data_IF_637424324855
#
_entry.id   IF_637424324855
#
_cell.length_a   1.000
_cell.length_b   1.000
_cell.length_c   1.000
_cell.angle_alpha   90.00
_cell.angle_beta   90.00
_cell.angle_gamma   90.00
#
_symmetry.space_group_name_H-M   'P 1'
#
loop_
_entity.id
_entity.type
_entity.pdbx_description
1 polymer ?
#
# COMPACT_ATOMS: atom_id res chain seq x y z
N UNK A 1 24.13 9.15 4.69
CA UNK A 1 23.02 8.19 4.21
C UNK A 1 21.62 8.22 4.93
N UNK A 2 20.39 8.47 4.62
CA UNK A 2 19.30 9.00 5.14
C UNK A 2 18.39 8.58 4.64
N UNK A 3 18.35 7.08 3.43
CA UNK A 3 17.58 6.64 3.24
C UNK A 3 17.43 4.94 3.76
N UNK A 4 16.59 4.17 3.53
CA UNK A 4 16.91 2.80 3.67
C UNK A 4 17.74 2.23 2.62
N UNK A 5 19.23 1.06 2.90
CA UNK A 5 19.43 0.80 1.83
C UNK A 5 19.63 -0.80 1.65
N UNK A 6 19.05 -0.86 -0.03
CA UNK A 6 18.77 -1.65 -0.55
C UNK A 6 19.93 -3.03 0.60
N UNK A 7 19.33 -4.28 -0.31
CA UNK A 7 20.28 -5.84 0.01
C UNK A 7 20.30 -5.94 1.86
N UNK A 8 19.94 -4.74 2.37
CA UNK A 8 20.51 -5.18 4.13
C UNK A 8 18.60 -5.96 4.29
N UNK A 9 19.32 -7.48 5.58
CA UNK A 9 18.20 -7.83 5.81
C UNK A 9 16.69 -7.29 6.57
N UNK A 10 17.27 -6.15 7.09
CA UNK A 10 16.24 -5.50 8.03
C UNK A 10 15.10 -4.36 6.81
N UNK A 11 15.76 -4.57 5.61
CA UNK A 11 15.01 -3.05 4.91
C UNK A 11 13.51 -3.88 4.88
N UNK A 12 13.66 -4.71 4.02
CA UNK A 12 11.59 -4.95 4.00
C UNK A 12 10.94 -5.02 5.30
N UNK A 13 11.48 -4.98 6.38
CA UNK A 13 10.66 -4.88 7.76
C UNK A 13 10.51 -3.67 8.00
N UNK A 14 11.66 -2.49 7.59
CA UNK A 14 11.30 -1.19 7.94
C UNK A 14 10.37 -0.31 7.15
N UNK A 15 10.30 -1.02 5.93
CA UNK A 15 9.20 -0.80 4.31
C UNK A 15 8.00 -0.65 5.00
N UNK A 16 7.67 -2.65 5.04
CA UNK A 16 6.64 -2.86 5.58
C UNK A 16 5.39 -2.62 6.92
N UNK A 17 6.24 -2.12 7.72
CA UNK A 17 6.49 -1.43 8.58
C UNK A 17 5.48 -0.09 8.45
N UNK A 18 6.37 0.84 7.67
CA UNK A 18 6.22 1.97 6.87
C UNK A 18 5.14 2.31 6.41
N UNK A 19 4.76 1.13 5.04
CA UNK A 19 3.44 1.51 4.76
C UNK A 19 2.41 1.26 5.56
N UNK A 20 2.52 0.37 6.15
CA UNK A 20 0.90 0.04 7.21
C UNK A 20 1.01 1.26 7.97
N UNK A 21 1.85 2.03 8.54
CA UNK A 21 1.59 3.13 9.45
C UNK A 21 1.24 3.99 8.80
N UNK A 22 1.70 4.50 7.27
CA UNK A 22 1.10 5.34 6.13
C UNK A 22 -0.04 4.94 6.10
N UNK A 23 -1.10 3.85 5.88
CA UNK A 23 -2.09 3.28 5.01
C UNK A 23 -3.16 3.26 6.51
N UNK A 24 -2.56 3.01 7.90
CA UNK A 24 -3.75 3.42 8.64
C UNK A 24 -3.89 4.73 9.19
N UNK A 25 -2.96 5.74 8.74
CA UNK A 25 -2.91 7.03 8.64
C UNK A 25 -3.82 8.02 8.03
N UNK A 26 -3.43 7.33 6.26
CA UNK A 26 -4.62 7.89 5.87
C UNK A 26 -5.76 6.89 5.62
N UNK A 27 -6.36 6.19 6.02
CA UNK A 27 -7.65 5.24 6.58
C UNK A 27 -8.41 6.20 7.62
N UNK A 28 -7.59 6.88 8.57
CA UNK A 28 -8.16 7.81 9.74
C UNK A 28 -8.30 9.04 9.07
N UNK A 29 -7.81 9.57 7.96
CA UNK A 29 -7.91 10.90 7.79
C UNK A 29 -8.76 11.34 6.50
N UNK A 30 -9.13 10.01 5.48
CA UNK A 30 -9.65 10.00 4.85
C UNK A 30 -11.66 9.49 4.56
N UNK A 31 -12.22 9.87 4.86
CA UNK A 31 -14.21 9.55 4.94
C UNK A 31 -14.24 8.53 3.44
N UNK A 32 -14.06 7.35 4.27
CA UNK A 32 -14.75 6.00 3.84
C UNK A 32 -14.77 5.94 1.89
N UNK A 33 -14.67 6.16 1.40
CA UNK A 33 -14.75 6.08 -0.02
C UNK A 33 -13.99 4.82 -0.57
N UNK A 34 -12.68 4.42 -0.10
CA UNK A 34 -11.73 4.00 -0.96
C UNK A 34 -11.20 2.66 0.21
N UNK A 35 -12.20 2.29 1.02
CA UNK A 35 -12.52 1.17 2.60
C UNK A 35 -11.71 -0.02 1.93
N UNK A 36 -12.31 -0.60 0.66
CA UNK A 36 -11.71 -1.97 0.26
C UNK A 36 -10.06 -1.93 0.27
N UNK A 37 -10.10 -0.59 -0.93
CA UNK A 37 -8.32 -0.36 -1.32
C UNK A 37 -7.67 -0.46 -0.32
N UNK A 38 -7.65 0.07 0.68
CA UNK A 38 -7.32 0.60 2.12
C UNK A 38 -7.42 -1.08 2.71
N UNK A 39 -8.31 -1.45 2.94
CA UNK A 39 -8.11 -2.84 3.69
C UNK A 39 -7.04 -3.88 2.98
N UNK A 40 -6.91 -4.09 1.07
CA UNK A 40 -6.61 -4.88 0.50
C UNK A 40 -5.27 -4.53 0.91
N UNK A 41 -4.83 -3.19 0.55
CA UNK A 41 -2.96 -2.89 0.89
C UNK A 41 -2.98 -3.22 2.12
N UNK A 42 -3.77 -3.41 3.42
CA UNK A 42 -3.12 -3.47 4.36
C UNK A 42 -2.85 -5.09 4.81
N UNK A 43 -3.19 -5.75 3.93
CA UNK A 43 -3.32 -7.57 4.13
C UNK A 43 -2.66 -8.22 3.10
N UNK A 44 -2.38 -7.68 1.80
CA UNK A 44 -2.28 -8.22 0.50
C UNK A 44 -0.18 -7.44 0.04
N UNK A 45 0.01 -6.87 0.98
CA UNK A 45 1.45 -6.14 0.81
C UNK A 45 2.64 -6.97 1.41
N UNK A 46 3.50 -7.52 0.46
CA UNK A 46 4.94 -8.17 1.11
C UNK A 46 5.74 -6.86 0.53
N UNK A 47 6.65 -7.04 1.19
CA UNK A 47 7.85 -5.86 1.35
C UNK A 47 7.23 -4.38 0.87
N UNK A 48 7.74 -4.54 -0.92
CA UNK A 48 7.72 -3.42 -2.23
C UNK A 48 6.53 -4.08 -2.95
N UNK A 49 6.11 -5.48 -2.79
CA UNK A 49 5.16 -5.74 -3.66
C UNK A 49 3.91 -5.85 -3.04
N UNK A 50 2.82 -5.67 -4.00
CA UNK A 50 1.24 -5.80 -3.90
C UNK A 50 0.91 -6.91 -4.73
N UNK A 51 0.32 -7.55 -4.44
CA UNK A 51 -0.57 -9.17 -5.00
C UNK A 51 -2.02 -9.28 -4.57
N UNK A 52 -2.25 -8.55 -5.52
CA UNK A 52 -4.66 -8.79 -5.59
C UNK A 52 -4.44 -9.14 -6.59
N UNK A 53 -5.94 -10.28 -6.20
CA UNK A 53 -6.63 -10.92 -7.39
C UNK A 53 -8.11 -10.50 -7.42
N UNK A 54 -8.56 -10.76 -8.59
CA UNK A 54 -9.63 -10.26 -8.60
C UNK A 54 -10.63 -11.84 -9.55
N UNK A 55 -11.59 -12.11 -9.67
CA UNK A 55 -12.42 -13.07 -10.38
C UNK A 55 -12.79 -12.52 -11.82
N UNK A 56 -12.53 -10.98 -12.11
CA UNK A 56 -12.46 -10.37 -13.09
C UNK A 56 -11.47 -9.62 -13.63
N UNK A 57 -11.26 -8.82 -14.90
CA UNK A 57 -9.77 -7.84 -14.95
C UNK A 57 -11.25 -6.48 -14.51
N UNK A 58 -12.32 -6.38 -14.84
CA UNK A 58 -12.97 -5.32 -13.92
C UNK A 58 -12.84 -4.98 -12.68
N UNK A 59 -12.95 -5.93 -12.08
CA UNK A 59 -12.80 -5.94 -10.39
C UNK A 59 -11.54 -5.75 -10.01
N UNK A 60 -10.37 -6.32 -10.99
CA UNK A 60 -9.00 -6.13 -10.62
C UNK A 60 -8.46 -4.48 -10.72
N UNK A 61 -9.56 -3.80 -11.97
CA UNK A 61 -8.91 -2.41 -12.08
C UNK A 61 -8.75 -1.21 -11.11
N UNK A 62 -10.40 -0.91 -10.65
CA UNK A 62 -10.51 -0.11 -9.84
C UNK A 62 -9.98 0.09 -8.43
N UNK A 63 -9.81 -1.21 -7.75
CA UNK A 63 -8.65 -1.52 -6.51
C UNK A 63 -7.11 -0.79 -7.18
N UNK A 64 -6.79 -1.23 -8.49
CA UNK A 64 -5.80 -1.23 -8.75
C UNK A 64 -5.22 0.75 -8.79
N UNK A 65 -6.08 0.94 -9.82
CA UNK A 65 -5.95 2.32 -10.21
C UNK A 65 -5.92 3.29 -8.29
N UNK A 66 -7.27 2.59 -7.64
CA UNK A 66 -7.40 3.45 -5.92
C UNK A 66 -5.82 2.81 -5.52
N UNK A 67 -5.47 1.78 -5.59
CA UNK A 67 -4.05 1.78 -4.89
C UNK A 67 -2.68 2.82 -5.17
N UNK A 68 -2.68 2.73 -6.74
CA UNK A 68 -1.75 4.01 -7.42
C UNK A 68 -2.11 5.22 -6.49
N UNK A 69 -2.83 5.59 -6.78
CA UNK A 69 -3.56 7.05 -6.55
C UNK A 69 -3.33 7.11 -4.36
N UNK A 70 -3.52 6.65 -3.63
CA UNK A 70 -3.24 6.59 -2.64
C UNK A 70 -1.67 6.04 -2.06
N UNK A 71 -1.10 5.60 -2.98
CA UNK A 71 0.33 5.65 -2.68
C UNK A 71 0.79 7.16 -3.23
N UNK A 72 0.58 7.61 -3.68
CA UNK A 72 0.77 8.93 -4.80
C UNK A 72 0.53 10.18 -3.34
N UNK A 73 -0.41 10.21 -3.12
CA UNK A 73 -1.31 10.84 -1.84
C UNK A 73 -0.61 10.82 -0.43
N UNK A 74 0.44 9.35 -0.22
CA UNK A 74 0.94 9.27 0.90
C UNK A 74 2.12 9.47 0.96
N UNK A 75 2.86 9.85 -0.31
CA UNK A 75 3.94 10.23 -0.78
C UNK A 75 4.79 8.86 -0.38
N UNK A 76 4.60 7.77 -1.06
CA UNK A 76 5.34 6.34 -0.99
C UNK A 76 5.83 6.51 -2.39
N UNK A 77 6.28 7.27 -2.93
CA UNK A 77 7.21 7.23 -4.40
C UNK A 77 8.78 6.60 -3.85
#
# INVERSE_FOLDING_TARGET
MTRVPFGVTVSPFILAETFKYRIRKYSQETKHSRHETVQMLNSTLYADDLSYGADTVAKALDPSQSAVEIHKETNMN
#
